data_IF_267558379611
#
_entry.id   IF_267558379611
#
_cell.length_a   1.000
_cell.length_b   1.000
_cell.length_c   1.000
_cell.angle_alpha   90.00
_cell.angle_beta   90.00
_cell.angle_gamma   90.00
#
_symmetry.space_group_name_H-M   'P 1'
#
loop_
_entity.id
_entity.type
_entity.pdbx_description
1 polymer ?
#
# COMPACT_ATOMS: atom_id res chain seq x y z
N UNK A 1 -32.27 -18.80 -10.40
CA UNK A 1 -32.24 -18.27 -8.45
C UNK A 1 -31.35 -17.32 -8.31
N UNK A 2 -31.76 -16.19 -8.53
CA UNK A 2 -30.15 -14.87 -8.13
C UNK A 2 -29.86 -15.75 -6.86
N UNK A 3 -28.41 -16.02 -6.92
CA UNK A 3 -27.86 -15.98 -5.36
C UNK A 3 -26.67 -14.29 -5.99
N UNK A 4 -27.41 -13.59 -5.43
CA UNK A 4 -26.27 -11.81 -5.53
C UNK A 4 -25.41 -12.29 -4.75
N UNK A 5 -24.25 -12.12 -4.86
CA UNK A 5 -23.28 -11.81 -3.65
C UNK A 5 -23.60 -11.26 -2.98
N UNK A 6 -24.00 -11.05 -1.57
CA UNK A 6 -23.92 -10.67 -0.17
C UNK A 6 -22.62 -10.60 0.26
N UNK A 7 -21.56 -9.71 -0.66
CA UNK A 7 -20.44 -9.31 0.14
C UNK A 7 -20.67 -8.70 1.65
N UNK A 8 -20.08 -9.32 2.32
CA UNK A 8 -20.40 -9.03 3.99
C UNK A 8 -20.43 -7.54 4.32
N UNK A 9 -21.29 -6.93 4.46
CA UNK A 9 -21.30 -5.55 4.60
C UNK A 9 -21.28 -4.55 5.78
N UNK A 10 -20.81 -5.99 6.58
CA UNK A 10 -20.22 -5.25 7.59
C UNK A 10 -18.60 -3.72 7.58
N UNK A 11 -18.20 -3.70 6.52
CA UNK A 11 -17.25 -2.57 6.33
C UNK A 11 -17.70 -1.10 5.68
N UNK A 12 -18.88 -1.19 5.06
CA UNK A 12 -19.72 -0.56 4.41
C UNK A 12 -20.42 0.84 4.64
N UNK A 13 -20.35 1.56 6.17
CA UNK A 13 -20.93 2.77 6.85
C UNK A 13 -20.18 3.80 7.27
N UNK A 14 -19.25 3.88 7.20
CA UNK A 14 -18.43 4.98 7.62
C UNK A 14 -17.49 6.20 6.88
N UNK A 15 -17.30 5.96 5.15
CA UNK A 15 -16.14 6.20 4.80
C UNK A 15 -16.60 8.00 4.09
N UNK A 16 -17.51 8.47 4.68
CA UNK A 16 -17.61 10.04 4.36
C UNK A 16 -16.85 10.48 5.24
N UNK A 17 -16.38 10.03 6.16
CA UNK A 17 -15.36 10.71 7.32
C UNK A 17 -14.82 9.79 8.38
N UNK A 18 -13.85 8.88 7.59
CA UNK A 18 -12.49 8.25 7.96
C UNK A 18 -11.78 8.84 8.71
N UNK A 19 -11.89 8.52 10.19
CA UNK A 19 -11.16 8.72 11.62
C UNK A 19 -9.41 8.45 10.57
N UNK A 20 -8.69 9.52 11.46
CA UNK A 20 -6.82 9.11 10.88
C UNK A 20 -6.32 7.86 11.78
N UNK A 21 -7.02 7.12 12.23
CA UNK A 21 -6.87 5.49 12.93
C UNK A 21 -7.19 4.71 11.82
N UNK A 22 -8.38 4.87 11.41
CA UNK A 22 -9.26 3.71 10.24
C UNK A 22 -8.40 3.70 8.88
N UNK A 23 -7.29 4.86 8.82
CA UNK A 23 -6.71 5.10 7.56
C UNK A 23 -5.71 4.54 8.34
N UNK A 24 -5.16 4.26 9.22
CA UNK A 24 -3.80 3.95 9.47
C UNK A 24 -3.62 2.11 9.05
N UNK A 25 -4.68 1.86 8.63
CA UNK A 25 -4.72 0.01 8.28
C UNK A 25 -4.13 0.51 6.51
N UNK A 26 -4.31 1.51 5.90
CA UNK A 26 -3.96 1.44 4.55
C UNK A 26 -2.73 2.41 3.96
N UNK A 27 -2.54 2.75 4.92
CA UNK A 27 -0.93 3.48 5.22
C UNK A 27 0.23 2.87 4.94
N UNK A 28 0.86 3.56 4.48
CA UNK A 28 2.44 2.50 4.18
C UNK A 28 3.42 2.89 5.79
N UNK A 29 4.32 2.03 5.97
CA UNK A 29 5.67 2.09 7.21
C UNK A 29 6.16 3.55 6.64
N UNK A 30 6.08 4.71 7.69
CA UNK A 30 6.87 5.80 7.72
C UNK A 30 8.15 5.82 7.81
N UNK A 31 9.29 6.48 6.73
CA UNK A 31 10.30 6.42 7.12
C UNK A 31 10.84 7.81 7.06
N UNK A 32 11.19 8.57 8.00
CA UNK A 32 12.07 9.97 7.90
C UNK A 32 13.61 9.85 7.58
N UNK A 33 14.03 9.88 6.42
CA UNK A 33 15.36 10.76 5.98
C UNK A 33 15.65 11.52 6.18
N UNK A 34 16.52 11.96 7.50
CA UNK A 34 17.34 13.27 7.44
C UNK A 34 18.50 13.38 6.66
N UNK A 35 18.30 14.02 6.08
CA UNK A 35 19.50 14.32 4.72
C UNK A 35 20.24 15.82 5.64
N UNK A 36 22.14 15.47 5.34
CA UNK A 36 22.72 15.99 5.46
C UNK A 36 22.78 16.39 7.04
N UNK A 37 22.73 15.14 7.96
CA UNK A 37 22.82 15.47 9.83
C UNK A 37 24.40 15.80 10.30
N UNK A 38 23.98 16.64 11.19
CA UNK A 38 25.41 17.07 11.54
C UNK A 38 25.23 17.46 12.89
N UNK A 39 23.36 16.91 13.71
CA UNK A 39 24.03 17.03 14.94
C UNK A 39 23.80 15.71 15.89
N UNK A 40 24.31 15.75 17.07
CA UNK A 40 24.47 14.57 17.81
C UNK A 40 23.10 14.60 18.36
N UNK A 41 23.14 13.11 18.10
CA UNK A 41 21.62 12.27 18.89
C UNK A 41 22.15 12.34 20.26
N UNK A 42 21.68 13.44 20.97
CA UNK A 42 21.80 13.65 22.27
C UNK A 42 20.32 14.46 22.83
N UNK A 43 19.96 14.23 24.48
CA UNK A 43 19.37 14.45 24.74
C UNK A 43 19.39 14.90 26.58
N UNK A 44 19.82 15.85 26.85
CA UNK A 44 20.20 16.13 28.19
C UNK A 44 21.59 15.36 29.08
N UNK A 45 22.76 15.31 27.91
CA UNK A 45 23.72 14.13 27.96
C UNK A 45 23.24 12.94 27.82
N UNK A 46 22.51 12.43 27.12
CA UNK A 46 21.77 11.04 26.84
C UNK A 46 21.96 10.89 25.42
N UNK A 47 22.22 9.57 25.14
CA UNK A 47 22.57 9.33 23.17
C UNK A 47 21.10 9.20 23.50
N UNK A 48 20.24 9.14 22.26
CA UNK A 48 19.11 9.02 21.37
C UNK A 48 19.27 8.10 20.34
N UNK A 49 18.36 7.35 20.09
CA UNK A 49 18.02 6.33 18.19
C UNK A 49 17.55 7.30 17.82
N UNK A 50 18.03 7.01 16.32
CA UNK A 50 16.76 8.25 15.60
C UNK A 50 15.11 8.47 15.53
N UNK A 51 14.99 6.94 16.17
CA UNK A 51 13.00 6.42 16.13
C UNK A 51 13.13 7.55 17.39
N UNK A 52 14.00 7.48 19.07
CA UNK A 52 13.26 8.65 19.71
C UNK A 52 13.66 10.13 19.28
N UNK A 53 14.89 10.28 18.39
CA UNK A 53 14.55 11.89 18.34
C UNK A 53 13.18 12.38 17.16
N UNK A 54 12.76 10.86 16.65
CA UNK A 54 11.42 11.31 15.74
C UNK A 54 10.22 11.37 16.56
N UNK A 55 10.05 10.60 17.54
CA UNK A 55 9.11 10.73 18.47
C UNK A 55 9.14 11.88 19.25
N UNK A 56 10.21 12.44 19.88
CA UNK A 56 10.36 13.71 20.27
C UNK A 56 9.89 14.65 19.46
N UNK A 57 10.30 15.09 18.06
CA UNK A 57 9.99 15.98 17.25
C UNK A 57 8.25 15.79 17.18
N UNK A 58 7.68 14.91 16.75
CA UNK A 58 6.40 14.64 16.81
C UNK A 58 5.92 14.50 18.41
N UNK A 59 5.93 15.02 19.33
CA UNK A 59 5.64 15.30 20.36
C UNK A 59 5.08 16.80 20.76
N UNK A 60 3.90 16.84 21.06
CA UNK A 60 2.53 18.10 21.47
C UNK A 60 3.43 18.94 22.34
N UNK A 61 3.67 20.17 22.13
CA UNK A 61 4.22 21.24 22.45
C UNK A 61 2.92 22.01 23.12
N UNK A 62 2.60 22.75 24.48
CA UNK A 62 2.01 23.72 25.05
C UNK A 62 1.32 24.29 23.95
N UNK A 63 -0.11 24.29 23.81
CA UNK A 63 -0.72 24.99 22.64
C UNK A 63 -1.28 26.26 23.22
N UNK A 64 -0.20 27.47 23.31
CA UNK A 64 -0.26 28.49 23.46
C UNK A 64 -0.88 29.49 22.72
N UNK A 65 -0.92 29.70 21.43
CA UNK A 65 -1.02 30.38 20.31
C UNK A 65 -1.73 29.10 19.18
N UNK A 66 -2.72 29.50 18.56
CA UNK A 66 -3.43 29.29 17.10
C UNK A 66 -2.31 28.43 16.40
N UNK A 67 -1.17 28.86 15.97
CA UNK A 67 -0.04 28.20 15.45
C UNK A 67 0.70 27.06 16.17
N UNK A 68 0.62 27.11 17.44
CA UNK A 68 1.42 25.93 18.28
C UNK A 68 0.07 24.94 17.95
N UNK A 69 -1.27 25.22 18.28
CA UNK A 69 -2.59 24.56 17.79
C UNK A 69 -2.04 23.33 16.46
N UNK A 70 -2.17 23.93 15.32
CA UNK A 70 -2.03 23.72 14.09
C UNK A 70 -0.59 22.81 14.10
N UNK A 71 0.12 23.40 14.48
CA UNK A 71 1.22 22.69 14.64
C UNK A 71 1.08 20.99 15.05
N UNK A 72 0.60 20.77 16.25
CA UNK A 72 0.36 19.65 17.31
C UNK A 72 -1.10 19.01 16.42
N UNK A 73 -1.74 19.82 15.82
CA UNK A 73 -2.31 19.00 14.54
C UNK A 73 -1.91 18.02 13.78
N UNK A 74 -1.04 18.51 13.08
CA UNK A 74 0.16 17.94 12.43
C UNK A 74 0.85 17.10 12.91
N UNK A 75 1.19 17.31 13.86
CA UNK A 75 1.90 16.04 14.72
C UNK A 75 1.28 14.64 14.95
N UNK A 76 -0.19 15.11 15.56
CA UNK A 76 -0.90 13.88 15.99
C UNK A 76 -1.69 13.50 14.88
N UNK A 77 -1.83 13.96 14.01
CA UNK A 77 -2.33 13.02 12.11
C UNK A 77 -0.77 12.24 11.67
N UNK A 78 0.01 12.72 11.64
CA UNK A 78 1.46 11.70 11.51
C UNK A 78 1.13 10.83 12.31
N UNK A 79 1.00 10.70 13.71
CA UNK A 79 1.15 9.69 14.45
C UNK A 79 0.11 8.93 14.60
N UNK A 80 -1.33 9.15 14.32
CA UNK A 80 -2.24 8.39 13.87
C UNK A 80 -2.32 7.81 12.49
N UNK A 81 -2.46 8.85 11.43
CA UNK A 81 -1.86 8.04 9.97
C UNK A 81 -0.40 6.73 10.05
N UNK A 82 0.50 7.15 11.02
CA UNK A 82 1.35 6.15 10.61
C UNK A 82 2.47 5.41 12.15
N UNK A 83 0.83 4.64 12.00
CA UNK A 83 1.68 4.00 13.42
C UNK A 83 2.87 3.00 13.94
N UNK A 84 3.27 2.79 12.39
CA UNK A 84 4.38 2.10 11.88
C UNK A 84 5.56 2.77 11.63
N UNK A 85 6.30 3.63 12.53
CA UNK A 85 7.14 5.50 11.82
C UNK A 85 8.55 5.04 12.24
N UNK A 86 9.53 5.51 11.54
CA UNK A 86 11.19 5.39 12.29
C UNK A 86 11.89 6.26 11.48
N UNK A 87 12.84 6.52 11.96
CA UNK A 87 14.07 7.66 11.17
C UNK A 87 15.18 6.93 10.71
N UNK A 88 16.07 7.82 10.03
CA UNK A 88 17.16 7.47 9.75
C UNK A 88 18.04 8.62 9.16
N UNK A 89 18.84 8.94 10.13
CA UNK A 89 19.85 9.94 10.03
C UNK A 89 21.07 10.01 8.44
N UNK A 90 21.57 10.52 7.94
CA UNK A 90 22.20 10.35 6.80
C UNK A 90 23.24 10.96 6.64
N UNK A 91 24.72 11.36 7.25
CA UNK A 91 25.86 12.54 7.25
C UNK A 91 25.63 13.24 5.55
N UNK A 92 26.00 14.38 5.90
CA UNK A 92 26.61 15.43 4.19
C UNK A 92 27.51 13.98 3.64
N UNK A 93 26.95 14.10 2.31
CA UNK A 93 28.11 13.37 0.96
C UNK A 93 29.33 13.65 0.92
N UNK A 94 29.61 14.96 0.89
CA UNK A 94 31.00 15.75 0.88
C UNK A 94 30.51 17.41 0.93
N UNK A 95 31.77 17.81 1.15
CA UNK A 95 32.05 19.27 1.63
C UNK A 95 32.18 20.42 0.48
N UNK A 96 32.19 19.66 -0.42
CA UNK A 96 33.02 20.64 -1.57
C UNK A 96 31.68 21.12 -2.59
N UNK A 97 30.95 22.08 -2.50
CA UNK A 97 29.63 22.41 -2.95
C UNK A 97 29.33 22.41 -4.21
N UNK A 98 30.50 22.95 -5.34
CA UNK A 98 30.43 22.42 -6.40
C UNK A 98 30.18 21.30 -7.33
N UNK A 99 31.46 19.98 -6.26
CA UNK A 99 31.36 18.81 -6.31
C UNK A 99 29.64 18.58 -6.00
N UNK A 100 29.37 18.65 -5.10
CA UNK A 100 27.95 18.25 -4.55
C UNK A 100 26.91 18.95 -5.29
N UNK A 101 26.51 19.88 -6.21
CA UNK A 101 25.88 20.34 -6.94
C UNK A 101 25.80 19.27 -7.85
N UNK A 102 26.81 18.06 -8.39
CA UNK A 102 26.98 17.84 -9.61
C UNK A 102 27.36 16.13 -9.13
N UNK A 103 26.40 15.80 -7.87
CA UNK A 103 26.81 14.49 -7.05
C UNK A 103 26.68 13.07 -8.30
N UNK A 104 26.13 13.70 -9.01
CA UNK A 104 25.21 12.23 -10.13
C UNK A 104 26.54 12.18 -10.63
N UNK A 105 27.99 12.79 -11.26
CA UNK A 105 29.01 12.62 -11.71
C UNK A 105 29.81 12.52 -11.00
N UNK A 106 30.00 12.43 -9.76
CA UNK A 106 30.93 12.63 -8.39
C UNK A 106 30.89 10.87 -8.47
N UNK A 107 32.50 10.61 -8.74
CA UNK A 107 32.77 8.77 -8.46
C UNK A 107 32.15 8.49 -7.05
N UNK A 108 31.30 6.89 -6.75
CA UNK A 108 31.40 6.53 -5.13
C UNK A 108 31.89 6.90 -4.11
N UNK A 109 33.60 6.65 -4.76
CA UNK A 109 34.98 6.26 -3.86
C UNK A 109 34.97 8.35 -3.32
N UNK A 110 34.99 9.14 -4.14
CA UNK A 110 35.16 10.54 -3.52
C UNK A 110 33.95 10.74 -2.52
N UNK A 111 32.36 9.86 -1.96
CA UNK A 111 32.41 10.13 -1.00
C UNK A 111 32.68 10.08 0.16
N UNK A 112 32.63 10.60 1.08
CA UNK A 112 32.44 10.25 2.76
C UNK A 112 32.17 8.46 3.18
N UNK A 113 33.49 7.77 3.49
CA UNK A 113 33.24 6.84 3.61
C UNK A 113 31.53 6.28 4.45
N UNK A 114 31.55 7.16 5.91
CA UNK A 114 30.60 7.33 6.52
C UNK A 114 29.16 7.38 5.80
N UNK A 115 29.15 8.49 5.15
CA UNK A 115 27.94 8.47 4.08
C UNK A 115 27.23 6.94 3.22
N UNK A 116 28.95 6.85 2.50
CA UNK A 116 28.29 5.10 1.69
C UNK A 116 27.90 4.02 2.91
N UNK A 117 28.25 4.01 3.72
CA UNK A 117 27.85 3.11 5.09
C UNK A 117 26.87 3.36 5.09
N UNK A 118 26.15 4.38 5.59
CA UNK A 118 24.84 5.12 6.00
C UNK A 118 24.34 4.58 4.67
N UNK A 119 24.66 5.04 3.31
CA UNK A 119 23.36 4.54 2.07
C UNK A 119 22.82 3.19 2.22
N UNK A 120 24.47 2.19 1.83
CA UNK A 120 24.04 0.55 2.37
C UNK A 120 23.18 0.63 3.14
N UNK A 121 23.51 0.39 4.74
CA UNK A 121 22.29 0.70 5.50
C UNK A 121 21.40 0.98 4.98
N UNK A 122 20.74 2.27 4.56
CA UNK A 122 19.65 2.58 4.38
C UNK A 122 18.78 1.91 3.34
N UNK A 123 19.32 1.44 2.55
CA UNK A 123 18.70 0.49 1.59
C UNK A 123 18.59 -1.26 2.07
N UNK A 124 19.63 -1.50 3.00
CA UNK A 124 19.43 -2.79 3.69
C UNK A 124 18.36 -2.76 4.23
N UNK A 125 18.07 -1.58 5.11
CA UNK A 125 16.74 -1.20 5.88
C UNK A 125 15.64 -1.09 5.24
N UNK A 126 15.22 -0.79 3.88
CA UNK A 126 14.50 -0.53 3.27
C UNK A 126 14.17 -1.73 2.44
N UNK A 127 15.16 -2.62 1.71
CA UNK A 127 14.83 -3.82 1.50
C UNK A 127 14.03 -4.72 2.62
N UNK A 128 14.71 -4.85 3.88
CA UNK A 128 14.14 -5.68 5.19
C UNK A 128 13.02 -5.51 5.70
N UNK A 129 13.00 -4.27 5.54
CA UNK A 129 11.49 -3.76 5.31
C UNK A 129 9.95 -3.55 4.99
N UNK A 130 10.48 -3.62 3.48
CA UNK A 130 9.51 -3.39 1.92
C UNK A 130 9.16 -4.46 2.64
N UNK A 131 7.39 -4.51 2.92
CA UNK A 131 6.31 -4.86 2.21
C UNK A 131 5.88 -5.34 0.58
N UNK A 132 4.76 -6.05 0.56
CA UNK A 132 3.97 -6.44 -0.73
C UNK A 132 2.49 -5.27 -0.51
N UNK A 133 2.68 -4.22 -0.80
CA UNK A 133 1.46 -3.61 -0.90
C UNK A 133 0.04 -3.94 -0.56
N UNK A 134 -0.61 -3.64 0.09
CA UNK A 134 -1.83 -4.60 0.70
C UNK A 134 -2.67 -3.40 0.85
N UNK A 135 -4.11 -3.59 1.04
CA UNK A 135 -5.39 -3.41 1.23
C UNK A 135 -6.11 -4.38 1.81
N UNK A 136 -6.39 -3.85 3.74
CA UNK A 136 -7.08 -4.61 3.86
C UNK A 136 -5.94 -6.14 3.92
N UNK A 137 -6.64 -7.40 4.13
CA UNK A 137 -5.84 -8.72 3.79
C UNK A 137 -5.46 -9.35 2.40
N UNK A 138 -5.73 -8.43 1.66
CA UNK A 138 -5.35 -8.90 -0.22
C UNK A 138 -3.95 -8.07 -0.29
N UNK A 139 -3.53 -8.73 -0.97
CA UNK A 139 -2.00 -8.09 -1.66
C UNK A 139 -2.24 -8.00 -2.54
N UNK A 140 -1.96 -6.45 -3.25
CA UNK A 140 -2.18 -6.08 -4.29
C UNK A 140 -1.35 -6.66 -5.65
N UNK A 141 -2.10 -6.70 -6.65
CA UNK A 141 -1.47 -7.27 -7.77
C UNK A 141 -0.79 -6.21 -8.91
N UNK A 142 0.16 -5.70 -9.80
CA UNK A 142 0.05 -4.88 -10.56
C UNK A 142 -0.88 -4.31 -11.50
N UNK A 143 -1.68 -5.49 -12.19
CA UNK A 143 -3.36 -4.55 -12.74
C UNK A 143 -3.92 -4.16 -11.76
N UNK A 144 -4.16 -4.57 -10.39
CA UNK A 144 -5.14 -4.10 -9.17
C UNK A 144 -4.59 -2.76 -8.84
N UNK A 145 -3.21 -2.44 -8.32
CA UNK A 145 -1.92 -1.34 -8.34
C UNK A 145 -2.68 -0.15 -9.69
N UNK A 146 -2.69 -0.85 -10.68
CA UNK A 146 -2.89 0.53 -11.78
C UNK A 146 -4.17 0.74 -11.65
N UNK A 147 -5.46 -0.24 -11.51
CA UNK A 147 -6.87 0.30 -11.16
C UNK A 147 -6.66 1.08 -10.47
N UNK A 148 -6.24 0.65 -9.05
CA UNK A 148 -6.10 1.86 -8.24
C UNK A 148 -5.55 3.34 -8.60
N UNK A 149 -4.69 3.47 -9.29
CA UNK A 149 -4.01 4.85 -9.76
C UNK A 149 -4.93 5.19 -10.63
N UNK A 150 -5.32 4.58 -11.58
CA UNK A 150 -6.28 5.22 -12.23
C UNK A 150 -7.49 5.44 -11.85
N UNK A 151 -7.83 5.03 -10.59
CA UNK A 151 -9.40 5.48 -9.73
C UNK A 151 -8.75 7.15 -9.48
N UNK A 152 -7.89 6.42 -8.35
CA UNK A 152 -7.49 8.36 -8.01
C UNK A 152 -7.14 9.39 -8.88
N UNK A 153 -6.45 9.21 -10.28
CA UNK A 153 -6.07 10.19 -11.01
C UNK A 153 -7.37 10.49 -11.43
N UNK A 154 -8.44 10.06 -11.71
CA UNK A 154 -9.86 10.27 -12.42
C UNK A 154 -10.50 11.44 -11.61
N UNK A 155 -10.74 10.62 -9.72
CA UNK A 155 -11.45 11.85 -9.17
C UNK A 155 -10.47 12.96 -8.99
N UNK A 156 -9.01 12.85 -8.74
CA UNK A 156 -8.61 13.95 -8.51
C UNK A 156 -8.77 15.07 -10.12
N UNK A 157 -8.81 14.81 -10.92
CA UNK A 157 -9.00 15.24 -12.18
C UNK A 157 -10.23 15.66 -12.45
N UNK A 158 -10.94 15.43 -11.68
CA UNK A 158 -12.38 16.00 -11.51
C UNK A 158 -13.14 16.19 -10.28
N UNK A 159 -12.18 16.84 -10.11
CA UNK A 159 -12.05 17.79 -8.83
C UNK A 159 -12.57 17.06 -7.15
N UNK A 160 -12.84 15.46 -7.45
CA UNK A 160 -13.07 14.89 -6.40
C UNK A 160 -11.44 14.53 -5.59
N UNK A 161 -12.24 14.30 -3.55
CA UNK A 161 -11.31 13.84 -3.00
C UNK A 161 -11.31 12.38 -3.51
N UNK A 162 -9.82 11.28 -3.60
CA UNK A 162 -9.97 10.32 -3.92
C UNK A 162 -10.26 9.82 -2.28
N UNK A 163 -11.05 8.55 -2.20
CA UNK A 163 -11.13 7.53 -0.85
C UNK A 163 -10.79 5.96 -0.84
N UNK A 164 -10.00 5.97 -0.03
CA UNK A 164 -9.31 4.36 -0.43
C UNK A 164 -10.67 3.43 -0.69
N UNK A 165 -11.55 3.52 0.16
CA UNK A 165 -12.84 2.43 -0.07
C UNK A 165 -12.90 2.45 -1.36
N UNK A 166 -13.49 3.14 -2.19
CA UNK A 166 -14.54 3.68 -3.30
C UNK A 166 -13.37 3.21 -4.52
N UNK A 167 -12.25 3.71 -4.16
CA UNK A 167 -11.18 3.14 -5.14
C UNK A 167 -10.90 1.76 -5.26
N UNK A 168 -10.69 1.41 -4.36
CA UNK A 168 -10.73 0.03 -4.13
C UNK A 168 -11.83 -1.27 -4.44
N UNK A 169 -12.99 -0.47 -3.92
CA UNK A 169 -14.37 -1.20 -4.28
C UNK A 169 -14.79 -1.40 -5.90
N UNK A 170 -14.01 -0.31 -7.01
CA UNK A 170 -14.23 -0.39 -7.85
C UNK A 170 -13.02 -1.57 -8.99
N UNK A 171 -11.88 -1.64 -8.02
CA UNK A 171 -10.94 -1.95 -8.73
C UNK A 171 -11.10 -3.92 -8.29
N UNK A 172 -11.69 -4.22 -7.13
CA UNK A 172 -12.31 -5.43 -7.21
C UNK A 172 -13.07 -6.24 -7.87
N UNK A 173 -14.60 -4.76 -7.84
CA UNK A 173 -15.28 -5.76 -8.96
C UNK A 173 -15.00 -5.62 -10.11
N UNK A 174 -14.30 -4.80 -10.60
CA UNK A 174 -13.65 -5.23 -12.33
C UNK A 174 -12.57 -6.08 -12.20
N UNK A 175 -11.65 -6.51 -11.31
CA UNK A 175 -11.32 -7.92 -11.11
C UNK A 175 -12.42 -9.09 -10.92
N UNK A 176 -13.36 -9.16 -10.38
CA UNK A 176 -13.83 -10.36 -10.13
C UNK A 176 -15.24 -10.46 -11.57
N UNK A 177 -15.16 -9.45 -12.01
CA UNK A 177 -16.23 -9.10 -13.15
C UNK A 177 -15.23 -10.10 -14.37
N UNK A 178 -13.87 -8.97 -14.45
CA UNK A 178 -12.72 -10.40 -15.33
C UNK A 178 -12.81 -11.77 -15.05
N UNK A 179 -12.48 -11.93 -13.84
CA UNK A 179 -12.13 -13.61 -13.39
C UNK A 179 -14.07 -13.97 -13.70
N UNK A 180 -15.04 -13.66 -13.70
CA UNK A 180 -16.44 -14.44 -14.39
C UNK A 180 -16.38 -14.58 -15.76
N UNK A 181 -16.27 -13.78 -16.66
CA UNK A 181 -15.49 -13.31 -17.69
C UNK A 181 -14.75 -14.39 -18.66
N UNK A 182 -13.66 -14.64 -17.66
CA UNK A 182 -12.71 -15.84 -18.23
C UNK A 182 -13.25 -17.26 -17.46
N UNK A 183 -13.87 -17.50 -16.65
CA UNK A 183 -14.29 -18.66 -15.99
C UNK A 183 -15.60 -19.10 -16.86
N UNK A 184 -16.17 -18.11 -17.79
CA UNK A 184 -17.14 -18.34 -18.55
C UNK A 184 -16.37 -18.98 -19.82
N UNK A 185 -15.25 -18.24 -20.50
CA UNK A 185 -14.66 -18.49 -21.68
C UNK A 185 -13.96 -20.13 -21.44
N UNK A 186 -13.08 -20.22 -20.42
CA UNK A 186 -13.37 -21.53 -19.91
C UNK A 186 -14.26 -22.61 -19.93
N UNK A 187 -15.25 -22.76 -19.71
CA UNK A 187 -16.01 -23.60 -19.55
C UNK A 187 -16.89 -23.75 -20.70
N UNK A 188 -16.84 -22.87 -21.52
CA UNK A 188 -17.57 -23.02 -22.61
C UNK A 188 -16.09 -23.78 -23.58
N UNK A 189 -14.93 -23.32 -23.16
CA UNK A 189 -13.81 -24.20 -24.16
C UNK A 189 -13.58 -25.74 -23.70
N UNK A 190 -14.01 -25.81 -22.30
CA UNK A 190 -13.84 -27.12 -21.92
C UNK A 190 -15.03 -27.80 -22.17
N UNK A 191 -16.55 -27.64 -22.17
CA UNK A 191 -17.62 -28.15 -22.43
C UNK A 191 -17.56 -28.65 -24.09
N UNK A 192 -17.56 -30.16 -23.89
CA UNK A 192 -18.03 -30.89 -25.45
C UNK A 192 -19.18 -30.67 -25.67
N UNK A 193 -19.55 -30.17 -26.64
CA UNK A 193 -20.59 -30.41 -27.19
C UNK A 193 -21.16 -31.75 -28.42
N UNK A 194 -20.00 -32.47 -28.50
CA UNK A 194 -19.88 -33.81 -28.99
C UNK A 194 -20.47 -34.75 -28.31
N UNK A 195 -21.20 -34.87 -26.87
CA UNK A 195 -21.53 -35.77 -26.10
C UNK A 195 -22.71 -36.30 -26.35
N UNK A 196 -23.26 -37.63 -26.09
CA UNK A 196 -24.40 -38.33 -25.92
C UNK A 196 -25.33 -37.40 -25.15
N UNK A 197 -26.73 -37.05 -25.51
CA UNK A 197 -27.83 -35.81 -24.83
C UNK A 197 -28.46 -36.68 -24.00
N UNK A 198 -28.15 -37.79 -23.38
CA UNK A 198 -28.36 -38.24 -22.15
C UNK A 198 -28.17 -37.45 -21.04
N UNK A 199 -29.18 -37.50 -20.26
CA UNK A 199 -29.26 -36.83 -18.97
C UNK A 199 -27.58 -37.37 -17.82
N UNK A 200 -27.04 -38.14 -17.80
CA UNK A 200 -26.23 -38.62 -16.84
C UNK A 200 -24.90 -38.26 -17.68
N UNK A 201 -24.47 -38.65 -19.02
CA UNK A 201 -23.72 -37.94 -20.25
C UNK A 201 -23.17 -36.41 -19.67
N UNK A 202 -24.44 -35.69 -19.65
CA UNK A 202 -24.31 -34.08 -19.71
C UNK A 202 -24.31 -33.52 -18.76
N UNK A 203 -24.79 -34.07 -17.43
CA UNK A 203 -24.50 -33.85 -16.09
C UNK A 203 -22.95 -34.34 -16.02
N UNK A 204 -22.19 -35.23 -16.47
CA UNK A 204 -20.85 -35.38 -16.04
C UNK A 204 -20.13 -34.28 -16.25
N UNK A 205 -20.47 -34.02 -17.81
CA UNK A 205 -19.73 -33.24 -18.55
C UNK A 205 -19.58 -31.71 -18.18
N UNK A 206 -21.15 -31.21 -17.75
CA UNK A 206 -21.51 -29.84 -17.45
C UNK A 206 -20.43 -29.90 -16.12
N UNK A 207 -20.50 -31.14 -15.34
CA UNK A 207 -19.72 -30.81 -13.48
C UNK A 207 -17.89 -31.05 -13.64
N UNK A 208 -17.49 -31.32 -14.85
CA UNK A 208 -16.03 -31.53 -15.79
C UNK A 208 -15.87 -29.98 -16.13
N UNK A 209 -16.49 -29.54 -16.47
CA UNK A 209 -16.57 -28.30 -17.66
C UNK A 209 -16.77 -26.94 -16.45
N UNK A 210 -17.26 -27.39 -15.50
CA UNK A 210 -18.06 -25.96 -14.66
C UNK A 210 -16.37 -26.52 -13.06
N UNK A 211 -15.41 -27.35 -13.21
CA UNK A 211 -14.51 -27.60 -12.20
C UNK A 211 -13.81 -26.57 -12.65
N UNK A 212 -13.19 -26.88 -13.69
CA UNK A 212 -11.96 -25.80 -14.50
C UNK A 212 -12.38 -24.45 -14.45
N UNK A 213 -14.25 -24.01 -15.01
CA UNK A 213 -14.26 -22.91 -14.60
C UNK A 213 -14.52 -22.18 -12.99
N UNK A 214 -14.81 -23.10 -12.59
CA UNK A 214 -14.45 -22.66 -10.47
C UNK A 214 -13.49 -22.63 -10.32
N UNK A 215 -12.58 -23.47 -10.66
CA UNK A 215 -10.67 -23.43 -10.18
C UNK A 215 -9.91 -22.14 -10.74
N UNK A 216 -10.56 -21.57 -12.03
CA UNK A 216 -9.89 -20.05 -12.53
C UNK A 216 -10.34 -18.89 -11.70
N UNK A 217 -11.56 -18.89 -11.22
CA UNK A 217 -12.56 -17.98 -10.63
C UNK A 217 -12.00 -17.73 -9.69
N UNK A 218 -11.87 -18.76 -8.57
CA UNK A 218 -11.61 -19.22 -7.35
C UNK A 218 -9.80 -18.80 -6.74
N UNK A 219 -9.18 -18.79 -8.18
CA UNK A 219 -7.98 -18.21 -8.38
C UNK A 219 -7.99 -16.57 -8.02
N UNK A 220 -8.64 -15.94 -8.51
CA UNK A 220 -9.06 -14.11 -8.06
C UNK A 220 -9.78 -14.39 -6.51
N UNK A 221 -10.80 -14.80 -6.85
CA UNK A 221 -11.47 -14.51 -5.13
C UNK A 221 -10.69 -15.11 -4.24
N UNK A 222 -9.51 -16.00 -4.20
CA UNK A 222 -8.92 -16.16 -3.11
C UNK A 222 -7.97 -15.18 -2.93
N UNK A 223 -7.50 -14.08 -4.13
CA UNK A 223 -6.19 -13.31 -4.36
C UNK A 223 -6.72 -11.68 -3.62
N UNK A 224 -8.19 -11.74 -3.50
CA UNK A 224 -9.50 -11.05 -2.99
C UNK A 224 -9.91 -10.90 -1.65
N UNK A 225 -9.41 -12.40 -1.45
CA UNK A 225 -10.01 -12.54 -0.11
C UNK A 225 -11.61 -12.46 0.57
N UNK A 226 -11.92 -12.77 -0.11
CA UNK A 226 -13.40 -12.38 -0.47
C UNK A 226 -14.14 -13.87 0.21
N UNK A 227 -14.07 -14.18 1.43
CA UNK A 227 -14.99 -15.13 2.02
C UNK A 227 -16.23 -15.29 1.58
N UNK A 228 -17.00 -16.53 1.71
CA UNK A 228 -18.42 -16.63 1.61
C UNK A 228 -19.16 -17.26 2.43
#
# INVERSE_FOLDING_TARGET
MNTLVECHHDWLVHAGQASASELAEFTPSFLWLLRDFYLQLEDNGRQVSPREYLETALSSVPATSAGAKAKNDIRDSIKSLFPDRDCFPLVRPMSDEAKLAHLESVPAAQLRPEFRDGLTHLVELCFARARPKRIGSTVLTGTMLAGLVSAYVDAINHGAVPTIATAWQGVAESECRRAADEAERAYRAAFNEGISPDQATLVAEHQRALAVARELYEQVRCCLNLTC
#
